data_IF_490191430206
#
_entry.id   IF_490191430206
#
_cell.length_a   1.000
_cell.length_b   1.000
_cell.length_c   1.000
_cell.angle_alpha   90.00
_cell.angle_beta   90.00
_cell.angle_gamma   90.00
#
_symmetry.space_group_name_H-M   'P 1'
#
loop_
_entity.id
_entity.type
_entity.pdbx_description
1 polymer ?
#
# COMPACT_ATOMS: atom_id res chain seq x y z
N UNK A 1 -12.96 29.46 5.60
CA UNK A 1 -12.24 28.38 5.07
C UNK A 1 -10.48 27.98 5.41
N UNK A 2 -10.52 27.55 6.64
CA UNK A 2 -9.04 27.75 6.30
C UNK A 2 -8.65 26.32 5.83
N UNK A 3 -7.58 26.51 4.74
CA UNK A 3 -6.43 25.86 4.36
C UNK A 3 -5.63 25.37 5.59
N UNK A 4 -5.85 23.87 5.60
CA UNK A 4 -4.40 23.44 6.65
C UNK A 4 -3.39 23.06 5.85
N UNK A 5 -2.21 23.84 6.17
CA UNK A 5 -0.92 23.47 5.01
C UNK A 5 -0.29 22.61 6.12
N UNK A 6 0.16 21.23 6.03
CA UNK A 6 1.47 20.75 6.56
C UNK A 6 2.80 21.24 6.15
N UNK A 7 3.51 21.51 6.63
CA UNK A 7 5.43 21.30 5.96
C UNK A 7 5.33 19.79 6.66
N UNK A 8 5.96 19.13 5.25
CA UNK A 8 6.78 17.78 4.89
C UNK A 8 8.25 18.26 5.35
N UNK A 9 8.68 19.23 4.55
CA UNK A 9 10.26 19.73 4.67
C UNK A 9 9.89 20.81 4.78
N UNK A 10 11.38 21.86 4.44
CA UNK A 10 11.73 23.17 4.41
C UNK A 10 10.87 23.76 2.74
N UNK A 11 11.04 22.65 1.93
CA UNK A 11 10.64 23.04 0.74
C UNK A 11 9.68 22.03 0.03
N UNK A 12 8.81 21.62 0.59
CA UNK A 12 7.79 20.36 0.49
C UNK A 12 6.55 21.09 1.52
N UNK A 13 5.67 21.52 0.60
CA UNK A 13 4.58 22.06 1.57
C UNK A 13 3.15 21.28 0.73
N UNK A 14 2.50 21.04 1.82
CA UNK A 14 1.15 20.19 1.33
C UNK A 14 0.00 21.17 1.95
N UNK A 15 -0.88 21.54 0.80
CA UNK A 15 -2.28 22.35 1.11
C UNK A 15 -3.36 22.16 0.61
N UNK A 16 -4.03 21.14 1.47
CA UNK A 16 -5.58 21.08 0.94
C UNK A 16 -6.18 22.16 0.21
N UNK A 17 -7.12 21.32 -0.21
CA UNK A 17 -8.07 21.64 -1.33
C UNK A 17 -9.90 21.88 -0.95
N UNK A 18 -10.17 23.16 -1.06
CA UNK A 18 -11.50 22.61 -0.21
C UNK A 18 -12.22 23.00 -0.85
N UNK A 19 -12.11 23.26 -2.69
CA UNK A 19 -13.01 22.82 -3.32
C UNK A 19 -13.13 21.46 -3.64
N UNK A 20 -12.76 20.14 -3.73
CA UNK A 20 -12.45 18.97 -4.11
C UNK A 20 -14.18 18.28 -3.91
N UNK A 21 -14.38 18.18 -5.07
CA UNK A 21 -15.76 16.93 -5.73
C UNK A 21 -15.47 15.13 -5.32
N UNK A 22 -16.88 14.94 -4.40
CA UNK A 22 -16.82 13.53 -4.65
C UNK A 22 -16.35 12.74 -5.78
N UNK A 23 -15.15 12.24 -5.96
CA UNK A 23 -15.28 10.91 -7.22
C UNK A 23 -16.11 10.05 -7.04
N UNK A 24 -17.03 9.89 -8.68
CA UNK A 24 -17.80 8.67 -8.73
C UNK A 24 -17.23 7.42 -9.39
N UNK A 25 -17.35 6.32 -9.08
CA UNK A 25 -16.43 4.92 -9.89
C UNK A 25 -17.92 4.21 -9.99
N UNK A 26 -17.66 3.68 -11.24
CA UNK A 26 -18.28 2.68 -11.83
C UNK A 26 -17.78 0.89 -12.17
N UNK A 27 -17.77 0.14 -10.96
CA UNK A 27 -17.46 -1.06 -10.88
C UNK A 27 -18.01 -2.00 -11.78
N UNK A 28 -17.36 -3.06 -12.73
CA UNK A 28 -17.34 -4.17 -13.27
C UNK A 28 -16.47 -5.47 -12.25
N UNK A 29 -16.69 -6.27 -11.88
CA UNK A 29 -16.15 -7.57 -11.32
C UNK A 29 -17.02 -8.96 -11.62
N UNK A 30 -15.73 -9.51 -12.42
CA UNK A 30 -16.18 -11.07 -12.67
C UNK A 30 -15.38 -12.00 -12.09
N UNK A 31 -15.99 -12.63 -10.98
CA UNK A 31 -15.09 -13.89 -10.32
C UNK A 31 -15.15 -14.51 -10.22
N UNK A 32 -14.52 -15.72 -10.30
CA UNK A 32 -14.37 -17.41 -10.28
C UNK A 32 -14.25 -18.16 -9.06
N UNK A 33 -14.91 -18.54 -8.20
CA UNK A 33 -14.24 -19.13 -7.21
C UNK A 33 -14.16 -21.24 -7.65
N UNK A 34 -13.41 -22.05 -7.25
CA UNK A 34 -13.11 -22.84 -7.05
C UNK A 34 -12.46 -23.87 -6.07
N UNK A 35 -12.95 -24.31 -5.50
CA UNK A 35 -12.49 -25.34 -4.32
C UNK A 35 -12.26 -26.87 -4.27
N UNK A 36 -11.13 -27.02 -4.16
CA UNK A 36 -10.59 -28.61 -3.92
C UNK A 36 -10.09 -28.78 -2.81
N UNK A 37 -10.11 -30.07 -2.55
CA UNK A 37 -9.51 -30.68 -1.08
C UNK A 37 -8.41 -29.95 -0.59
N UNK A 38 -7.66 -29.17 -1.65
CA UNK A 38 -6.37 -28.99 -0.18
C UNK A 38 -6.10 -26.99 -1.10
N UNK A 39 -6.99 -26.82 -2.05
CA UNK A 39 -6.62 -25.55 -2.73
C UNK A 39 -8.17 -25.01 -2.49
N UNK A 40 -8.16 -23.57 -2.43
CA UNK A 40 -9.07 -22.90 -2.77
C UNK A 40 -8.42 -21.58 -3.62
N UNK A 41 -8.90 -21.42 -4.96
CA UNK A 41 -8.61 -20.85 -6.28
C UNK A 41 -9.83 -19.73 -6.36
N UNK A 42 -9.54 -18.38 -6.17
CA UNK A 42 -10.47 -17.43 -6.75
C UNK A 42 -9.41 -16.16 -7.70
N UNK A 43 -10.11 -16.11 -8.51
CA UNK A 43 -9.87 -14.37 -9.57
C UNK A 43 -10.80 -13.82 -9.63
N UNK A 44 -10.59 -13.02 -9.88
CA UNK A 44 -11.42 -12.01 -10.81
C UNK A 44 -10.90 -11.19 -11.96
N UNK A 45 -11.75 -10.67 -12.96
CA UNK A 45 -11.42 -9.90 -13.86
C UNK A 45 -11.92 -8.70 -13.18
N UNK A 46 -11.63 -7.47 -13.21
CA UNK A 46 -12.46 -6.21 -13.07
C UNK A 46 -11.86 -4.80 -14.09
N UNK A 47 -12.95 -3.93 -13.96
CA UNK A 47 -12.77 -2.43 -14.76
C UNK A 47 -14.15 -1.35 -13.95
N UNK A 48 -12.69 -0.52 -13.61
CA UNK A 48 -13.04 0.46 -13.08
C UNK A 48 -13.21 1.76 -13.53
N UNK A 49 -14.19 2.82 -13.49
CA UNK A 49 -14.38 3.83 -13.48
C UNK A 49 -14.18 4.86 -13.34
N UNK A 50 -13.67 5.69 -13.26
CA UNK A 50 -13.87 6.72 -11.74
C UNK A 50 -13.41 8.24 -12.84
N UNK A 51 -14.66 9.23 -12.26
CA UNK A 51 -15.07 10.51 -12.72
C UNK A 51 -14.36 11.53 -11.79
N UNK A 52 -14.31 12.15 -11.96
CA UNK A 52 -13.84 13.35 -11.07
C UNK A 52 -12.42 12.49 -10.26
N UNK A 53 -12.12 11.99 -10.34
CA UNK A 53 -10.90 11.22 -9.86
C UNK A 53 -9.90 12.37 -8.89
N UNK A 54 -9.41 12.17 -8.06
CA UNK A 54 -8.39 13.53 -7.27
C UNK A 54 -6.96 13.19 -7.61
N UNK A 55 -6.35 13.97 -7.45
CA UNK A 55 -5.13 13.30 -7.50
C UNK A 55 -3.99 14.40 -7.14
N UNK A 56 -2.89 14.31 -6.41
CA UNK A 56 -1.96 15.00 -5.97
C UNK A 56 -1.16 15.67 -7.57
N UNK A 57 -1.28 16.93 -7.17
CA UNK A 57 -0.37 17.85 -8.32
C UNK A 57 1.06 18.44 -7.45
N UNK A 58 1.96 19.09 -7.89
CA UNK A 58 2.99 19.33 -7.79
C UNK A 58 2.95 20.64 -8.33
N UNK A 59 3.41 21.69 -7.95
CA UNK A 59 3.44 23.20 -8.42
C UNK A 59 4.37 24.20 -7.47
N UNK A 60 5.38 25.03 -8.29
CA UNK A 60 6.06 26.09 -7.57
C UNK A 60 5.60 26.74 -6.47
N UNK A 61 5.77 27.19 -5.45
CA UNK A 61 5.12 28.21 -4.41
C UNK A 61 5.16 29.38 -4.87
N UNK A 62 6.36 29.83 -5.94
CA UNK A 62 6.45 30.87 -5.69
C UNK A 62 7.50 31.63 -4.65
N UNK A 63 7.69 30.52 -3.65
CA UNK A 63 8.58 30.71 -2.40
C UNK A 63 10.23 30.28 -2.59
N UNK A 64 11.11 30.53 -2.22
CA UNK A 64 12.20 29.94 -2.18
C UNK A 64 13.08 29.78 -0.61
N UNK A 65 14.17 28.62 -0.12
CA UNK A 65 14.31 28.39 1.03
C UNK A 65 15.81 27.93 0.60
N UNK A 66 16.43 29.04 0.90
CA UNK A 66 18.18 28.65 0.70
C UNK A 66 18.20 28.60 -0.99
N UNK A 67 17.66 29.54 -1.89
CA UNK A 67 17.90 29.31 -3.28
C UNK A 67 16.93 28.06 -3.74
N UNK A 68 16.63 27.17 -3.60
CA UNK A 68 15.59 26.08 -3.40
C UNK A 68 14.15 26.63 -3.76
N UNK A 69 13.58 26.38 -4.59
CA UNK A 69 12.56 26.38 -5.08
C UNK A 69 11.25 25.71 -3.73
N UNK A 70 10.27 26.12 -3.11
CA UNK A 70 9.32 25.53 -2.41
C UNK A 70 8.02 24.56 -3.18
N UNK A 71 8.14 23.54 -3.27
CA UNK A 71 6.95 22.79 -3.88
C UNK A 71 5.39 22.36 -3.18
N UNK A 72 4.54 22.90 -3.92
CA UNK A 72 3.22 23.26 -3.47
C UNK A 72 2.81 21.30 -3.47
N UNK A 73 2.37 21.15 -2.62
CA UNK A 73 1.39 19.91 -2.98
C UNK A 73 -0.24 20.21 -2.96
N UNK A 74 -0.79 19.76 -4.08
CA UNK A 74 -2.01 19.82 -3.46
C UNK A 74 -3.44 18.88 -4.24
N UNK A 75 -4.41 18.16 -3.69
CA UNK A 75 -5.09 17.50 -4.22
C UNK A 75 -6.01 18.16 -4.97
N UNK A 76 -6.37 17.46 -6.32
CA UNK A 76 -7.35 18.43 -7.28
C UNK A 76 -8.31 17.37 -7.86
N UNK A 77 -9.44 17.43 -8.58
CA UNK A 77 -9.89 17.17 -9.08
C UNK A 77 -9.57 16.71 -10.44
N UNK A 78 -9.16 15.40 -10.81
CA UNK A 78 -8.38 15.34 -13.03
C UNK A 78 -9.24 14.41 -13.33
N UNK A 79 -9.78 14.47 -14.66
CA UNK A 79 -10.84 13.85 -15.19
C UNK A 79 -11.52 12.61 -14.99
N UNK A 80 -10.20 11.55 -15.98
CA UNK A 80 -10.81 10.41 -15.60
C UNK A 80 -10.02 9.47 -15.06
N UNK A 81 -10.42 8.22 -14.70
CA UNK A 81 -9.10 6.82 -14.57
C UNK A 81 -10.03 6.14 -14.93
N UNK A 82 -9.18 5.33 -15.65
CA UNK A 82 -9.93 3.80 -16.25
C UNK A 82 -8.76 2.74 -15.45
N UNK A 83 -9.42 2.11 -14.81
CA UNK A 83 -8.45 0.82 -14.35
C UNK A 83 -9.18 -0.73 -14.70
N UNK A 84 -7.87 -1.43 -15.27
CA UNK A 84 -8.68 -2.60 -15.46
C UNK A 84 -7.63 -3.29 -15.15
N UNK A 85 -8.20 -4.77 -14.74
CA UNK A 85 -6.76 -5.79 -13.86
C UNK A 85 -7.34 -7.17 -13.62
N UNK A 86 -6.52 -8.40 -12.79
CA UNK A 86 -7.01 -9.21 -12.81
C UNK A 86 -6.47 -9.97 -11.09
N UNK A 87 -7.43 -10.17 -10.24
CA UNK A 87 -6.74 -10.87 -9.38
C UNK A 87 -6.71 -12.27 -8.87
N UNK A 88 -5.82 -12.58 -8.40
CA UNK A 88 -5.56 -14.36 -8.40
C UNK A 88 -5.39 -14.77 -6.59
N UNK A 89 -6.34 -15.18 -5.94
CA UNK A 89 -6.19 -15.79 -4.90
C UNK A 89 -5.96 -16.86 -4.85
N UNK A 90 -4.62 -17.56 -4.04
CA UNK A 90 -5.04 -19.07 -3.41
C UNK A 90 -4.84 -19.27 -2.04
N UNK A 91 -5.40 -20.02 -1.84
CA UNK A 91 -5.03 -20.80 -0.34
C UNK A 91 -4.64 -22.22 -0.48
N UNK A 92 -3.95 -22.81 -0.63
CA UNK A 92 -3.09 -24.04 -0.09
C UNK A 92 -2.78 -25.06 0.82
N UNK A 93 -3.41 -25.77 1.34
CA UNK A 93 -2.77 -26.43 2.66
C UNK A 93 -2.83 -28.38 1.98
N UNK A 94 -1.69 -28.49 1.64
CA UNK A 94 -1.36 -29.79 1.48
C UNK A 94 -1.12 -30.70 2.14
N UNK A 95 -0.93 -30.26 3.54
CA UNK A 95 -0.62 -30.57 4.59
C UNK A 95 -1.14 -30.18 6.16
N UNK A 96 -1.65 -30.83 6.94
CA UNK A 96 -1.86 -30.17 8.50
C UNK A 96 -1.20 -29.38 9.24
N UNK A 97 0.17 -29.70 8.56
CA UNK A 97 1.04 -28.79 9.80
C UNK A 97 1.60 -27.48 8.62
N UNK A 98 0.81 -27.58 7.50
CA UNK A 98 1.37 -26.50 6.33
C UNK A 98 0.15 -26.00 5.38
N UNK A 99 0.49 -24.30 5.67
CA UNK A 99 -0.44 -23.10 5.31
C UNK A 99 -0.10 -22.52 3.98
N UNK A 100 -0.61 -22.22 3.18
CA UNK A 100 0.21 -21.14 1.94
C UNK A 100 -1.01 -20.42 1.62
N UNK A 101 -0.84 -19.38 1.76
CA UNK A 101 -2.21 -18.07 1.26
C UNK A 101 -0.68 -17.29 0.22
N UNK A 102 -1.49 -17.15 -1.05
CA UNK A 102 -0.79 -16.34 -2.41
C UNK A 102 -1.72 -15.41 -2.53
N UNK A 103 -1.34 -13.98 -2.71
CA UNK A 103 -2.05 -12.99 -3.30
C UNK A 103 -1.31 -12.57 -4.50
N UNK A 104 -2.15 -12.20 -6.04
CA UNK A 104 -1.52 -11.75 -6.89
C UNK A 104 -2.57 -10.72 -8.24
N UNK A 105 -2.02 -9.12 -7.82
CA UNK A 105 -2.72 -8.08 -8.47
C UNK A 105 -2.37 -7.74 -9.86
N UNK A 106 -2.60 -7.44 -10.88
CA UNK A 106 -1.92 -7.07 -12.27
C UNK A 106 -3.12 -6.29 -12.75
N UNK A 107 -2.77 -5.17 -12.72
CA UNK A 107 -3.78 -3.87 -13.60
C UNK A 107 -2.83 -2.85 -14.39
N UNK A 108 -3.51 -2.37 -15.44
CA UNK A 108 -3.49 -0.91 -16.54
C UNK A 108 -4.11 -0.20 -15.01
N UNK A 109 -3.52 1.17 -15.54
CA UNK A 109 -4.53 2.03 -14.92
C UNK A 109 -4.00 3.22 -15.94
N UNK A 110 -4.87 3.94 -16.35
CA UNK A 110 -4.66 4.97 -17.06
C UNK A 110 -5.85 6.51 -16.81
N UNK A 111 -5.23 7.56 -16.53
CA UNK A 111 -5.49 8.45 -15.81
C UNK A 111 -5.34 9.28 -17.19
N UNK A 112 -6.46 10.26 -17.59
CA UNK A 112 -6.71 11.43 -18.32
C UNK A 112 -7.02 12.94 -17.87
N UNK A 113 -6.85 13.68 -18.26
CA UNK A 113 -6.84 15.11 -17.97
C UNK A 113 -5.80 15.88 -18.01
N UNK A 114 -6.10 17.47 -18.11
CA UNK A 114 -5.27 18.71 -18.50
C UNK A 114 -5.79 19.27 -16.96
N UNK A 115 -4.87 19.82 -16.13
CA UNK A 115 -5.26 21.01 -15.31
C UNK A 115 -4.45 22.35 -15.65
N UNK A 116 -5.48 23.34 -15.33
CA UNK A 116 -4.88 24.62 -15.64
C UNK A 116 -4.58 25.08 -13.83
N UNK A 117 -3.73 26.22 -13.86
CA UNK A 117 -3.14 27.01 -12.77
C UNK A 117 -2.66 28.11 -13.08
N UNK A 118 -2.85 29.10 -12.15
CA UNK A 118 -2.24 30.54 -12.37
C UNK A 118 -1.04 30.09 -11.63
N UNK A 119 0.10 30.36 -12.19
CA UNK A 119 1.67 30.19 -11.59
C UNK A 119 2.12 31.63 -10.53
N UNK A 120 3.14 32.27 -9.79
CA UNK A 120 3.01 32.64 -9.03
C UNK A 120 3.84 34.22 -9.86
N UNK A 121 4.30 34.48 -10.74
CA UNK A 121 4.22 35.26 -11.77
C UNK A 121 3.18 35.88 -12.31
N UNK A 122 1.78 35.09 -12.79
CA UNK A 122 0.32 35.46 -13.05
C UNK A 122 0.33 34.84 -14.58
N UNK A 123 1.05 33.99 -14.80
CA UNK A 123 0.98 33.53 -16.00
C UNK A 123 0.17 31.94 -16.08
N UNK A 124 -0.78 31.61 -16.65
CA UNK A 124 -1.52 30.26 -16.95
C UNK A 124 -1.19 29.38 -17.68
N UNK A 125 -0.82 28.49 -16.32
CA UNK A 125 0.11 27.05 -17.24
C UNK A 125 -1.03 25.72 -17.15
N UNK A 126 -0.94 25.54 -18.39
CA UNK A 126 -1.76 23.97 -18.28
C UNK A 126 -1.06 23.00 -18.51
N UNK A 127 -1.19 22.10 -17.48
CA UNK A 127 -0.26 20.52 -17.51
C UNK A 127 -1.25 19.17 -18.06
N UNK A 128 -0.69 18.43 -18.86
CA UNK A 128 -1.45 17.51 -18.97
C UNK A 128 -0.78 16.14 -18.65
N UNK A 129 -1.75 15.50 -17.42
CA UNK A 129 -1.88 14.25 -16.60
C UNK A 129 -2.05 13.32 -17.36
N UNK A 130 -2.10 13.30 -18.75
CA UNK A 130 -2.52 11.84 -19.22
C UNK A 130 -1.17 10.81 -18.98
N UNK A 131 -1.50 9.81 -18.55
CA UNK A 131 -0.59 8.36 -17.77
C UNK A 131 -1.17 7.61 -18.43
N UNK A 132 -0.55 5.76 -18.83
CA UNK A 132 -0.67 4.91 -18.40
C UNK A 132 0.48 3.93 -17.94
N UNK A 133 -0.30 3.41 -16.82
CA UNK A 133 0.93 2.91 -15.75
C UNK A 133 0.29 1.38 -15.74
N UNK A 134 1.40 0.05 -16.13
CA UNK A 134 1.11 -0.97 -15.93
C UNK A 134 1.67 -1.75 -14.52
N UNK A 135 1.25 -1.88 -13.33
CA UNK A 135 1.92 -2.69 -12.44
C UNK A 135 0.90 -3.69 -11.68
N UNK A 136 1.59 -4.20 -10.74
CA UNK A 136 1.17 -5.17 -9.97
C UNK A 136 1.93 -5.34 -8.92
N UNK A 137 1.02 -6.33 -7.86
CA UNK A 137 1.50 -6.17 -6.34
C UNK A 137 1.06 -7.61 -5.86
N UNK A 138 2.46 -8.38 -5.37
CA UNK A 138 1.63 -9.83 -5.03
C UNK A 138 1.89 -10.07 -3.06
N UNK A 139 1.39 -10.42 -2.47
CA UNK A 139 1.26 -11.41 -1.16
C UNK A 139 1.67 -12.51 -0.88
N UNK A 140 2.46 -13.32 -0.40
CA UNK A 140 2.45 -14.52 0.15
C UNK A 140 2.91 -14.92 1.61
N UNK A 141 1.89 -15.81 2.19
CA UNK A 141 2.08 -16.35 3.39
C UNK A 141 1.94 -17.48 3.45
N UNK A 142 3.22 -18.05 4.48
CA UNK A 142 3.39 -19.25 4.44
C UNK A 142 3.29 -19.54 5.77
N UNK A 143 2.17 -20.80 7.03
CA UNK A 143 2.68 -21.07 7.97
C UNK A 143 2.97 -22.58 8.04
N UNK A 144 3.44 -22.80 8.94
CA UNK A 144 4.55 -24.32 8.60
C UNK A 144 4.36 -24.44 10.51
N UNK A 145 3.67 -25.59 10.66
CA UNK A 145 3.78 -26.28 12.07
C UNK A 145 5.14 -26.78 12.01
N UNK A 146 6.25 -26.69 12.43
CA UNK A 146 7.53 -27.79 12.61
C UNK A 146 7.31 -28.49 13.80
N UNK A 147 8.33 -29.13 14.02
CA UNK A 147 8.49 -30.30 15.18
C UNK A 147 8.74 -29.89 16.35
N UNK A 148 7.90 -30.70 17.62
CA UNK A 148 7.99 -29.61 18.72
C UNK A 148 7.07 -28.80 18.72
N UNK A 149 5.96 -28.49 18.31
CA UNK A 149 4.77 -27.51 17.93
C UNK A 149 5.70 -25.81 18.21
N UNK A 150 6.78 -25.65 16.97
CA UNK A 150 6.95 -24.34 16.87
C UNK A 150 6.50 -24.34 15.57
N UNK A 151 5.26 -22.89 15.63
CA UNK A 151 4.63 -22.33 14.44
C UNK A 151 5.96 -21.17 13.66
N UNK A 152 5.90 -21.34 12.97
CA UNK A 152 6.68 -21.02 11.65
C UNK A 152 5.73 -19.82 10.62
N UNK A 153 5.89 -18.50 10.47
CA UNK A 153 5.14 -17.86 9.53
C UNK A 153 6.06 -16.89 8.99
N UNK A 154 5.61 -16.78 7.89
CA UNK A 154 6.70 -16.29 6.58
C UNK A 154 5.49 -15.09 5.78
N UNK A 155 5.73 -13.72 5.79
CA UNK A 155 4.68 -13.04 4.63
C UNK A 155 5.88 -12.00 4.16
N UNK A 156 5.65 -12.43 2.97
CA UNK A 156 6.24 -11.77 2.04
C UNK A 156 5.25 -10.74 1.20
N UNK A 157 5.85 -9.59 0.74
CA UNK A 157 5.38 -8.60 -0.09
C UNK A 157 5.90 -8.11 -0.92
N UNK A 158 5.53 -8.01 -2.49
CA UNK A 158 5.78 -7.67 -3.32
C UNK A 158 5.28 -6.07 -4.06
N UNK A 159 5.38 -5.16 -3.94
CA UNK A 159 4.69 -4.01 -4.81
C UNK A 159 5.78 -3.42 -6.55
N UNK A 160 5.24 -3.61 -7.00
CA UNK A 160 6.02 -3.13 -8.94
C UNK A 160 6.07 -1.57 -8.50
N UNK A 161 7.06 -1.39 -9.47
CA UNK A 161 7.23 0.75 -9.80
C UNK A 161 5.70 0.97 -10.39
N UNK A 162 5.70 2.17 -9.91
CA UNK A 162 3.78 2.82 -10.42
C UNK A 162 4.64 4.00 -10.95
N UNK A 163 4.13 4.43 -12.19
CA UNK A 163 4.46 5.60 -12.73
C UNK A 163 3.24 6.52 -12.44
N UNK A 164 3.57 7.81 -12.83
CA UNK A 164 2.23 8.51 -12.48
C UNK A 164 2.53 10.08 -13.46
N UNK A 165 1.70 11.36 -14.20
CA UNK A 165 2.55 12.28 -15.04
C UNK A 165 3.53 13.35 -14.30
N UNK A 166 3.69 13.25 -13.14
CA UNK A 166 4.94 13.83 -12.50
C UNK A 166 5.84 12.83 -12.23
N UNK A 167 5.75 11.96 -12.25
CA UNK A 167 7.12 10.74 -11.33
C UNK A 167 6.48 9.38 -12.04
N UNK A 168 7.52 8.65 -10.84
CA UNK A 168 7.36 7.42 -10.77
C UNK A 168 7.70 7.09 -8.60
N UNK A 169 7.01 6.15 -8.28
CA UNK A 169 7.50 5.24 -7.13
C UNK A 169 7.99 3.95 -7.85
N UNK A 170 8.72 3.57 -6.46
CA UNK A 170 10.06 2.53 -7.22
C UNK A 170 9.35 1.41 -6.58
N UNK A 171 9.75 0.04 -7.01
CA UNK A 171 8.97 -0.91 -6.30
C UNK A 171 9.55 -0.78 -5.01
N UNK A 172 8.64 -1.82 -4.27
CA UNK A 172 9.13 -2.45 -2.85
C UNK A 172 8.90 -3.43 -2.44
N UNK A 173 9.96 -4.72 -2.30
CA UNK A 173 9.72 -5.92 -1.72
C UNK A 173 10.32 -5.61 0.06
N UNK A 174 9.51 -6.45 0.63
CA UNK A 174 9.61 -6.48 2.26
C UNK A 174 9.44 -8.30 2.55
N UNK A 175 9.97 -8.68 3.78
CA UNK A 175 9.38 -9.71 4.54
C UNK A 175 9.53 -9.63 5.73
N UNK A 176 8.50 -10.49 6.13
CA UNK A 176 8.51 -10.65 7.84
C UNK A 176 8.64 -12.22 8.33
N UNK A 177 9.30 -12.73 9.35
CA UNK A 177 9.77 -13.91 9.83
C UNK A 177 8.70 -13.98 11.18
N UNK A 178 8.30 -15.09 11.70
CA UNK A 178 7.53 -14.88 13.23
C UNK A 178 7.88 -16.34 12.83
N UNK A 179 8.17 -16.29 14.80
CA UNK A 179 8.48 -17.82 15.20
C UNK A 179 8.06 -18.22 16.28
N UNK A 180 6.81 -19.01 17.16
CA UNK A 180 6.36 -19.06 17.79
C UNK A 180 6.25 -20.47 18.58
N UNK A 181 6.01 -20.65 20.45
CA UNK A 181 5.95 -21.92 20.94
C UNK A 181 5.02 -21.67 21.65
N UNK A 182 4.41 -22.62 22.03
CA UNK A 182 3.62 -22.44 23.66
C UNK A 182 4.39 -23.19 24.50
N UNK A 183 4.81 -22.97 25.67
CA UNK A 183 5.24 -23.32 26.73
C UNK A 183 4.23 -23.58 28.02
N UNK A 184 4.88 -24.34 29.12
CA UNK A 184 4.04 -24.16 30.16
C UNK A 184 2.81 -24.70 30.14
N UNK A 185 2.83 -26.08 29.49
CA UNK A 185 1.58 -26.10 29.29
C UNK A 185 0.69 -25.66 29.11
N UNK A 186 1.05 -24.98 27.52
CA UNK A 186 -0.52 -24.32 26.97
C UNK A 186 -0.37 -23.30 27.84
N UNK A 187 0.09 -22.63 28.44
CA UNK A 187 -0.12 -21.26 29.45
C UNK A 187 0.65 -20.19 29.26
N UNK A 188 1.77 -20.66 28.68
CA UNK A 188 2.56 -19.19 28.18
C UNK A 188 2.70 -19.66 26.77
N UNK A 189 3.25 -18.92 25.94
CA UNK A 189 3.70 -18.69 24.43
C UNK A 189 5.15 -17.66 24.57
N UNK A 190 6.14 -17.73 23.84
CA UNK A 190 7.07 -16.95 23.42
C UNK A 190 6.73 -17.18 22.19
N UNK A 191 7.29 -15.72 21.82
CA UNK A 191 7.49 -15.60 19.90
C UNK A 191 8.12 -14.47 20.00
N UNK A 192 9.21 -15.09 18.46
CA UNK A 192 10.32 -13.83 18.31
C UNK A 192 9.45 -13.12 16.89
N UNK A 193 9.68 -12.21 16.57
CA UNK A 193 9.04 -11.50 15.62
C UNK A 193 10.21 -10.97 14.64
N UNK A 194 10.47 -10.67 13.34
CA UNK A 194 11.54 -9.59 12.35
C UNK A 194 10.67 -9.55 11.60
N UNK A 195 10.64 -8.00 11.62
CA UNK A 195 9.46 -7.08 10.66
C UNK A 195 10.67 -7.32 9.79
N UNK A 196 10.88 -6.43 8.48
CA UNK A 196 11.46 -6.11 7.57
C UNK A 196 12.86 -6.82 7.30
N UNK A 197 12.84 -8.18 7.39
CA UNK A 197 13.75 -8.66 7.13
C UNK A 197 15.11 -8.00 6.81
N UNK A 198 15.15 -8.09 5.46
CA UNK A 198 16.22 -7.32 4.29
C UNK A 198 16.24 -6.10 4.63
N UNK A 199 14.87 -5.13 5.51
CA UNK A 199 15.20 -3.56 6.02
C UNK A 199 15.38 -2.74 4.21
N UNK A 200 13.86 -3.37 3.77
CA UNK A 200 13.93 -2.97 2.03
C UNK A 200 12.64 -1.55 2.35
N UNK A 201 11.57 -2.33 3.15
CA UNK A 201 10.27 -1.58 3.07
C UNK A 201 10.74 0.07 3.36
N UNK A 202 10.71 0.58 2.30
CA UNK A 202 11.29 2.32 1.92
C UNK A 202 10.62 2.73 0.69
N UNK A 203 9.80 3.44 0.81
CA UNK A 203 9.50 4.27 0.03
C UNK A 203 9.98 5.36 -0.89
N UNK A 204 10.10 5.02 -2.29
CA UNK A 204 11.15 5.82 -3.07
C UNK A 204 10.49 6.39 -4.45
N UNK A 205 10.26 7.84 -4.72
CA UNK A 205 9.80 8.43 -5.24
C UNK A 205 10.83 9.13 -6.21
N UNK A 206 11.02 9.22 -7.78
CA UNK A 206 11.46 10.53 -8.28
C UNK A 206 10.30 11.28 -9.01
N UNK A 207 10.39 12.33 -8.80
CA UNK A 207 9.47 13.18 -9.42
C UNK A 207 10.40 14.28 -10.26
N UNK A 208 9.59 14.22 -11.34
CA UNK A 208 10.06 15.37 -12.58
C UNK A 208 8.81 15.70 -12.85
N UNK A 209 8.84 17.13 -12.83
CA UNK A 209 8.44 18.17 -13.66
C UNK A 209 8.94 19.14 -14.49
N UNK A 210 8.91 18.91 -15.86
CA UNK A 210 9.84 19.72 -16.89
C UNK A 210 10.19 21.03 -16.46
N UNK A 211 11.25 21.72 -16.60
CA UNK A 211 11.45 23.16 -15.76
C UNK A 211 11.92 23.69 -14.52
N UNK A 212 11.00 22.76 -13.78
CA UNK A 212 10.54 23.04 -12.54
C UNK A 212 11.07 22.09 -11.68
N UNK A 213 11.23 21.09 -11.43
CA UNK A 213 11.92 20.00 -10.59
C UNK A 213 12.14 19.11 -10.40
N UNK A 214 13.74 18.75 -10.56
CA UNK A 214 13.74 16.92 -10.15
C UNK A 214 14.32 16.82 -9.02
N UNK A 215 13.20 15.61 -8.79
CA UNK A 215 14.01 15.25 -6.90
C UNK A 215 13.45 13.63 -6.73
N UNK A 216 14.53 13.14 -6.14
CA UNK A 216 14.36 12.13 -4.81
C UNK A 216 14.54 11.71 -3.99
N UNK A 217 13.42 11.24 -3.27
CA UNK A 217 12.26 11.05 -1.95
C UNK A 217 12.81 9.65 -1.66
N UNK A 218 13.65 9.26 -0.65
CA UNK A 218 13.80 8.22 0.13
C UNK A 218 12.76 8.00 2.00
N UNK A 219 12.13 8.16 1.82
CA UNK A 219 11.46 7.60 3.47
C UNK A 219 11.15 6.28 3.52
N UNK A 220 11.85 6.12 4.85
CA UNK A 220 11.54 4.54 5.46
C UNK A 220 11.16 4.89 6.94
N UNK A 221 9.67 4.48 7.34
CA UNK A 221 9.06 4.96 8.12
C UNK A 221 9.23 4.33 9.33
N UNK A 222 10.29 2.80 9.23
CA UNK A 222 10.44 1.64 10.25
C UNK A 222 11.68 0.70 9.15
N UNK A 223 12.52 0.98 10.24
CA UNK A 223 13.64 0.40 10.43
C UNK A 223 13.23 -1.62 10.48
N UNK A 224 14.07 -2.49 9.94
CA UNK A 224 14.06 -3.61 10.88
C UNK A 224 13.87 -3.77 12.01
N UNK A 225 12.65 -4.70 12.70
CA UNK A 225 12.44 -5.01 14.18
C UNK A 225 12.68 -5.79 14.35
N UNK A 226 13.87 -6.33 15.70
CA UNK A 226 13.54 -7.43 16.08
C UNK A 226 12.87 -7.61 16.94
N UNK A 227 12.08 -8.44 17.79
CA UNK A 227 10.78 -8.52 19.00
C UNK A 227 10.44 -9.56 19.59
N UNK A 228 11.13 -9.76 20.63
CA UNK A 228 10.91 -11.17 21.17
C UNK A 228 9.43 -10.75 22.22
N UNK A 229 8.26 -11.70 22.21
CA UNK A 229 7.64 -11.46 23.40
C UNK A 229 6.99 -12.83 24.11
N UNK A 230 6.26 -12.84 25.11
CA UNK A 230 6.22 -13.71 26.09
C UNK A 230 4.58 -13.35 26.80
N UNK A 231 4.11 -14.46 26.42
CA UNK A 231 2.47 -14.19 26.95
C UNK A 231 2.02 -15.05 27.55
N UNK A 232 1.25 -14.47 28.66
CA UNK A 232 0.96 -16.02 29.83
C UNK A 232 -0.36 -15.51 30.29
N UNK A 233 -0.81 -16.48 30.26
CA UNK A 233 -2.35 -16.33 30.03
C UNK A 233 -2.89 -17.34 31.59
N UNK A 234 -3.68 -16.42 32.24
CA UNK A 234 -3.80 -16.75 34.29
C UNK A 234 -4.74 -17.53 33.94
N UNK A 235 -5.94 -17.54 33.11
CA UNK A 235 -7.31 -17.92 33.26
C UNK A 235 -7.52 -18.56 32.06
N UNK A 236 -7.11 -19.80 31.53
CA UNK A 236 -7.79 -20.76 30.25
C UNK A 236 -8.52 -21.19 30.68
N UNK A 237 -9.84 -21.32 30.15
CA UNK A 237 -10.66 -21.87 30.71
C UNK A 237 -10.83 -23.44 29.44
N UNK A 238 -10.89 -24.54 29.72
CA UNK A 238 -10.84 -25.42 28.77
C UNK A 238 -11.46 -25.76 27.57
N UNK A 239 -12.07 -24.60 27.65
CA UNK A 239 -12.98 -25.37 26.04
C UNK A 239 -12.29 -24.28 25.15
N UNK A 240 -11.58 -23.38 25.21
CA UNK A 240 -10.99 -22.30 24.24
C UNK A 240 -10.38 -22.43 22.98
N UNK A 241 -9.96 -24.09 23.39
CA UNK A 241 -9.76 -24.41 21.96
C UNK A 241 -9.96 -24.36 20.33
N UNK A 242 -11.29 -23.97 20.39
CA UNK A 242 -11.69 -23.01 19.10
C UNK A 242 -11.95 -21.97 18.75
N UNK A 243 -11.63 -21.18 20.03
CA UNK A 243 -12.08 -19.63 19.45
C UNK A 243 -10.64 -19.03 18.83
N UNK A 244 -10.25 -19.59 18.16
CA UNK A 244 -9.12 -19.00 17.35
C UNK A 244 -10.24 -17.38 17.85
N UNK A 245 -9.54 -16.32 17.82
CA UNK A 245 -10.06 -15.03 18.27
C UNK A 245 -10.26 -14.78 16.32
N UNK A 246 -11.13 -14.70 15.81
CA UNK A 246 -11.55 -13.53 14.42
C UNK A 246 -10.66 -12.61 14.84
N UNK A 247 -9.59 -12.78 14.32
CA UNK A 247 -8.81 -11.50 13.87
C UNK A 247 -10.07 -10.42 12.78
N UNK A 248 -10.60 -10.03 13.47
CA UNK A 248 -11.18 -8.42 13.13
C UNK A 248 -10.17 -8.54 12.45
N UNK A 249 -10.34 -8.21 10.84
CA UNK A 249 -9.13 -7.68 9.98
C UNK A 249 -9.78 -5.71 10.49
N UNK A 250 -8.72 -5.55 11.31
CA UNK A 250 -8.79 -3.75 11.68
C UNK A 250 -7.78 -3.93 10.35
N UNK A 251 -7.98 -3.53 9.15
CA UNK A 251 -7.85 -2.96 8.25
C UNK A 251 -7.58 -1.92 8.52
N UNK A 252 -6.61 -1.36 9.47
CA UNK A 252 -6.02 -0.37 10.10
C UNK A 252 -4.78 -0.08 9.87
N UNK A 253 -4.35 -0.97 8.38
CA UNK A 253 -2.65 -0.69 8.13
C UNK A 253 -2.81 0.53 7.33
N UNK A 254 -3.18 2.16 7.54
CA UNK A 254 -3.97 2.67 6.23
C UNK A 254 -2.96 2.75 4.93
N UNK A 255 -4.39 2.16 4.34
CA UNK A 255 -3.86 2.48 3.03
C UNK A 255 -3.47 4.11 2.54
N UNK A 256 -2.47 4.68 3.32
CA UNK A 256 -1.74 5.98 2.73
C UNK A 256 -1.08 5.46 1.23
N UNK A 257 -1.03 4.50 0.62
CA UNK A 257 -0.83 4.16 -0.61
C UNK A 257 -1.98 4.47 -1.40
N UNK A 258 -2.00 5.62 -1.89
CA UNK A 258 -2.48 6.21 -2.90
C UNK A 258 -3.76 5.85 -3.94
N UNK A 259 -5.14 5.57 -2.73
CA UNK A 259 -5.97 6.17 -4.15
C UNK A 259 -5.62 7.35 -4.58
N UNK A 260 -5.88 7.21 -5.97
CA UNK A 260 -5.63 8.59 -6.73
C UNK A 260 -6.85 9.31 -5.98
#
# INVERSE_FOLDING_TARGET
>A
NRCFSSLSSNINVFQGNPDIDPSLTDAIDLGYLKKWSKVTFNTSAYINVTNDSFQFIRKESGLFVDGVPVILSTPINLAKEYRAGFEFNVNYSPYKWWRLNGNFNAFRNETQGDYSYVDYLGNTITQNFDNVALTWFTRISSKVTLPYKIDWQTNGTYNAPQSNAQGKSLGVASMNLAFSKDILKDKGTIALNVSDVFNSRKRIMETEIPNVVSSYSEMQWRERQIMVSFTYRFNKQKNERDRQPKREDNGGDGDFMGRP
#
